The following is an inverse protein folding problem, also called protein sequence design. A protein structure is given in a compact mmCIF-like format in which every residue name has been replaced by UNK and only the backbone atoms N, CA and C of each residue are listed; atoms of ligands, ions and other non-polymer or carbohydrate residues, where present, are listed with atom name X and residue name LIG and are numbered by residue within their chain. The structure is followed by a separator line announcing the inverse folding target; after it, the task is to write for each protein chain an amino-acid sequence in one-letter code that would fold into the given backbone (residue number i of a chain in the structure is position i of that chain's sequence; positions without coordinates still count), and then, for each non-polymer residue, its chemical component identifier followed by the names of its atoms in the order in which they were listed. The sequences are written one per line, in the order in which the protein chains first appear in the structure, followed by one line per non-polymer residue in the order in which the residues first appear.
data_IF_653876305266
#
_entry.id   IF_653876305266
#
_cell.length_a   1.000
_cell.length_b   1.000
_cell.length_c   1.000
_cell.angle_alpha   90.00
_cell.angle_beta   90.00
_cell.angle_gamma   90.00
#
_symmetry.space_group_name_H-M   'P 1'
#
loop_
_entity.id
_entity.type
_entity.pdbx_description
1 polymer ?
#
# COMPACT_ATOMS: atom_id res chain seq x y z
N UNK A 1 19.45 12.75 16.75
CA UNK A 1 18.23 13.68 16.20
C UNK A 1 17.01 13.33 16.82
N UNK A 2 16.50 14.61 17.20
CA UNK A 2 15.11 14.56 18.03
C UNK A 2 14.02 14.84 16.72
N UNK A 3 13.85 14.02 16.69
CA UNK A 3 12.19 14.47 15.70
C UNK A 3 11.18 15.05 16.16
N UNK A 4 11.12 16.12 15.51
CA UNK A 4 9.19 16.87 16.54
C UNK A 4 8.25 15.84 17.17
N UNK A 5 7.54 15.89 17.90
CA UNK A 5 6.51 15.13 18.22
C UNK A 5 5.58 15.80 16.86
N UNK A 6 5.32 16.67 16.39
CA UNK A 6 4.32 17.54 15.62
C UNK A 6 4.97 16.86 14.03
N UNK A 7 6.18 16.53 13.95
CA UNK A 7 6.69 15.86 12.95
C UNK A 7 5.93 14.77 12.53
N UNK A 8 6.16 14.03 13.56
CA UNK A 8 5.10 12.48 13.58
C UNK A 8 3.89 12.74 13.65
N UNK A 9 3.27 13.39 14.00
CA UNK A 9 1.91 13.74 13.58
C UNK A 9 1.02 14.14 12.04
N UNK A 10 1.89 14.79 11.64
CA UNK A 10 2.03 15.40 10.20
C UNK A 10 1.92 14.26 9.55
N UNK A 11 3.12 13.69 10.07
CA UNK A 11 3.37 12.68 8.93
C UNK A 11 2.28 11.30 8.63
N UNK A 12 2.06 11.07 9.77
CA UNK A 12 0.69 9.91 10.14
C UNK A 12 -0.78 10.96 9.33
N UNK A 13 -0.69 11.95 9.50
CA UNK A 13 -2.03 12.87 8.91
C UNK A 13 -1.93 12.80 7.23
N UNK A 14 -0.52 13.09 6.90
CA UNK A 14 -0.03 12.51 5.23
C UNK A 14 -0.78 11.59 4.95
N UNK A 15 -0.08 10.45 5.49
CA UNK A 15 -0.33 9.18 5.37
C UNK A 15 -1.91 9.09 5.64
N UNK A 16 -2.45 9.48 6.10
CA UNK A 16 -4.10 9.27 6.15
C UNK A 16 -5.04 10.22 5.17
N UNK A 17 -4.71 11.10 4.51
CA UNK A 17 -4.74 11.86 3.38
C UNK A 17 -4.70 11.21 2.66
N UNK A 18 -3.80 10.58 2.29
CA UNK A 18 -3.37 9.45 1.03
C UNK A 18 -3.98 8.88 0.73
N UNK A 19 -4.45 7.91 1.69
CA UNK A 19 -4.94 7.01 1.59
C UNK A 19 -6.62 7.05 1.37
N UNK A 20 -7.03 8.57 1.68
CA UNK A 20 -8.24 9.44 1.62
C UNK A 20 -8.51 9.81 -0.11
N UNK A 21 -7.12 10.17 -0.64
CA UNK A 21 -7.03 10.50 -2.10
C UNK A 21 -6.96 8.81 -2.65
N UNK A 22 -6.20 8.45 -2.60
CA UNK A 22 -7.09 6.85 -3.30
C UNK A 22 -8.39 5.97 -2.83
N UNK A 23 -9.32 6.87 -2.18
CA UNK A 23 -10.70 6.70 -2.45
C UNK A 23 -11.34 7.63 -3.15
N UNK A 24 -10.80 8.33 -3.85
CA UNK A 24 -11.34 9.30 -4.74
C UNK A 24 -10.51 9.39 -6.59
N UNK A 25 -11.71 8.68 -7.36
CA UNK A 25 -10.37 8.82 -8.16
C UNK A 25 -10.60 10.00 -9.10
N UNK A 26 -11.31 10.98 -8.88
CA UNK A 26 -11.06 12.69 -9.46
C UNK A 26 -9.28 13.51 -8.71
N UNK A 27 -9.09 11.90 -7.59
CA UNK A 27 -7.60 12.96 -7.01
C UNK A 27 -6.25 12.06 -7.64
N UNK A 28 -6.62 10.83 -8.32
CA UNK A 28 -5.89 10.01 -8.83
C UNK A 28 -5.63 10.88 -10.10
N UNK A 29 -4.67 11.10 -10.71
CA UNK A 29 -4.00 11.39 -11.93
C UNK A 29 -3.23 10.43 -12.94
N UNK A 30 -3.40 11.05 -14.55
CA UNK A 30 -3.21 10.41 -15.10
C UNK A 30 -1.54 10.03 -15.30
N UNK A 31 -0.39 10.39 -14.61
CA UNK A 31 0.46 10.76 -14.38
C UNK A 31 0.89 9.76 -13.55
N UNK A 32 0.24 9.36 -12.36
CA UNK A 32 0.35 9.26 -11.14
C UNK A 32 0.11 7.47 -11.49
N UNK A 33 -0.97 7.52 -12.76
CA UNK A 33 -1.52 5.72 -13.17
C UNK A 33 -0.82 5.04 -14.06
N UNK A 34 0.08 6.21 -14.79
CA UNK A 34 1.04 5.64 -15.77
C UNK A 34 2.09 4.90 -15.10
N UNK A 35 2.76 6.15 -14.32
CA UNK A 35 3.42 5.60 -13.42
C UNK A 35 3.55 4.07 -13.00
N UNK A 36 2.24 4.20 -12.12
CA UNK A 36 2.01 3.02 -11.22
C UNK A 36 1.84 1.63 -12.24
N UNK A 37 1.43 1.64 -13.65
CA UNK A 37 1.42 0.95 -14.09
C UNK A 37 2.57 0.37 -14.49
N UNK A 38 3.37 1.41 -15.15
CA UNK A 38 4.85 1.22 -15.76
C UNK A 38 5.51 0.44 -14.72
N UNK A 39 5.71 0.58 -13.59
CA UNK A 39 6.71 0.27 -12.60
C UNK A 39 5.81 -0.94 -12.02
N UNK A 40 4.48 -1.55 -12.33
CA UNK A 40 3.69 -2.65 -11.94
C UNK A 40 4.13 -4.09 -12.68
N UNK A 41 3.63 -3.38 -13.75
CA UNK A 41 4.38 -4.49 -14.98
C UNK A 41 6.27 -4.62 -15.27
N UNK A 42 6.42 -3.42 -14.71
CA UNK A 42 8.47 -4.07 -14.90
C UNK A 42 8.43 -5.28 -13.73
N UNK A 43 8.21 -4.66 -12.79
CA UNK A 43 8.16 -5.73 -11.58
C UNK A 43 8.08 -7.09 -11.77
N UNK A 44 6.56 -7.14 -12.14
CA UNK A 44 5.69 -8.70 -12.52
C UNK A 44 6.71 -9.55 -13.86
N UNK A 45 7.11 -8.69 -14.67
CA UNK A 45 7.87 -9.33 -15.88
C UNK A 45 9.25 -9.53 -14.87
N UNK A 46 9.69 -9.05 -14.37
CA UNK A 46 10.92 -9.40 -13.35
C UNK A 46 10.92 -10.62 -12.52
N UNK A 47 10.43 -10.74 -12.03
CA UNK A 47 10.03 -11.72 -11.28
C UNK A 47 9.49 -13.42 -11.95
N UNK A 48 9.10 -12.64 -13.38
CA UNK A 48 8.99 -14.48 -14.42
C UNK A 48 10.09 -14.51 -14.99
N UNK A 49 11.12 -13.29 -14.89
CA UNK A 49 12.48 -13.88 -16.11
C UNK A 49 13.14 -14.37 -15.21
N UNK A 50 13.12 -15.39 -13.49
CA UNK A 50 14.05 -16.34 -13.31
C UNK A 50 13.46 -17.58 -13.03
N UNK A 51 13.65 -18.79 -13.24
CA UNK A 51 13.60 -20.05 -12.64
C UNK A 51 12.47 -20.50 -11.50
N UNK A 52 13.74 -19.39 -10.28
CA UNK A 52 12.41 -19.31 -8.80
C UNK A 52 11.44 -18.68 -9.05
N UNK A 53 11.57 -17.42 -9.71
CA UNK A 53 10.29 -16.52 -9.49
C UNK A 53 8.81 -16.81 -10.73
N UNK A 54 9.39 -17.61 -11.40
CA UNK A 54 8.15 -18.90 -12.17
C UNK A 54 7.68 -19.80 -11.66
N UNK A 55 8.80 -20.20 -10.96
CA UNK A 55 7.96 -21.73 -9.65
C UNK A 55 7.19 -20.92 -9.03
N UNK A 56 7.99 -19.93 -8.34
CA UNK A 56 6.91 -19.22 -7.22
C UNK A 56 5.52 -18.79 -7.38
N UNK A 57 5.78 -18.39 -8.96
CA UNK A 57 4.40 -17.68 -9.72
C UNK A 57 3.52 -19.26 -9.98
N UNK A 58 3.96 -19.91 -10.54
CA UNK A 58 3.06 -21.45 -10.43
C UNK A 58 2.39 -21.89 -9.46
N UNK A 59 3.43 -22.22 -8.20
CA UNK A 59 3.46 -22.57 -6.70
C UNK A 59 2.00 -21.73 -6.29
N UNK A 60 1.95 -20.45 -6.53
CA UNK A 60 1.12 -19.40 -5.82
C UNK A 60 -0.11 -19.82 -6.86
N UNK A 61 -0.44 -19.95 -8.15
CA UNK A 61 -1.55 -20.37 -8.73
C UNK A 61 -1.92 -21.63 -8.44
N UNK A 62 -1.60 -22.69 -8.10
CA UNK A 62 -1.60 -24.19 -7.80
C UNK A 62 -2.44 -23.51 -6.80
N UNK A 63 -1.96 -23.32 -5.60
CA UNK A 63 -2.16 -23.31 -4.52
C UNK A 63 -4.16 -22.11 -4.46
N UNK A 64 -3.86 -21.28 -5.06
CA UNK A 64 -5.28 -20.52 -5.05
C UNK A 64 -5.86 -21.67 -5.91
N UNK A 65 -5.73 -22.87 -6.37
CA UNK A 65 -6.82 -23.34 -7.41
C UNK A 65 -7.05 -22.35 -8.99
N UNK A 66 -5.80 -22.02 -9.12
CA UNK A 66 -6.36 -21.24 -10.50
C UNK A 66 -5.86 -22.22 -11.66
N UNK A 67 -5.69 -21.54 -12.83
CA UNK A 67 -4.95 -22.20 -13.95
C UNK A 67 -3.19 -21.96 -13.88
N UNK A 68 -2.47 -22.34 -14.47
CA UNK A 68 -1.41 -21.43 -14.74
C UNK A 68 -1.33 -20.65 -15.58
N UNK A 69 -2.00 -20.56 -16.46
CA UNK A 69 -2.35 -18.97 -17.63
C UNK A 69 -2.56 -17.94 -17.03
N UNK A 70 -2.89 -18.05 -15.91
CA UNK A 70 -3.50 -16.48 -14.92
C UNK A 70 -2.58 -16.00 -14.48
N UNK A 71 -1.55 -16.20 -14.50
CA UNK A 71 -0.03 -15.33 -14.26
C UNK A 71 0.01 -14.07 -15.41
N UNK A 72 -0.52 -14.80 -16.85
CA UNK A 72 -0.18 -14.58 -17.95
C UNK A 72 -1.55 -13.19 -18.30
N UNK A 73 -2.99 -13.74 -17.53
CA UNK A 73 -3.97 -13.16 -16.74
C UNK A 73 -3.84 -11.79 -16.29
N UNK A 74 -3.08 -11.76 -14.97
CA UNK A 74 -2.72 -10.86 -13.91
C UNK A 74 -1.83 -9.49 -14.73
N UNK A 75 -0.84 -9.79 -15.59
CA UNK A 75 -0.34 -9.04 -16.57
C UNK A 75 -1.42 -7.93 -17.28
N UNK A 76 -2.19 -8.70 -18.20
CA UNK A 76 -3.36 -8.18 -18.80
C UNK A 76 -4.12 -7.54 -18.08
N UNK A 77 -4.70 -7.95 -16.49
CA UNK A 77 -5.72 -6.71 -15.91
C UNK A 77 -4.86 -5.80 -15.50
N UNK A 78 -3.77 -5.80 -15.04
CA UNK A 78 -2.96 -4.67 -14.44
C UNK A 78 -3.08 -3.63 -15.39
N UNK A 79 -2.66 -3.93 -17.07
CA UNK A 79 -2.55 -3.32 -18.20
C UNK A 79 -3.70 -2.81 -18.30
N UNK A 80 -5.04 -2.69 -18.06
CA UNK A 80 -6.54 -2.15 -17.83
C UNK A 80 -7.07 -1.72 -16.60
N UNK A 81 -6.54 -1.35 -15.11
CA UNK A 81 -6.90 -0.32 -13.96
C UNK A 81 -7.00 0.92 -14.30
N UNK A 82 -8.13 0.88 -13.94
CA UNK A 82 -8.13 2.49 -14.23
C UNK A 82 -8.39 3.32 -13.10
N UNK A 83 -8.17 4.78 -12.48
CA UNK A 83 -8.76 5.07 -11.34
C UNK A 83 -9.67 4.83 -10.53
N UNK A 84 -10.92 4.50 -11.57
CA UNK A 84 -12.50 4.37 -10.86
C UNK A 84 -12.05 2.90 -9.97
N UNK A 85 -11.52 1.83 -10.81
CA UNK A 85 -11.14 0.41 -10.07
C UNK A 85 -10.18 0.74 -8.81
N UNK A 86 -9.24 1.53 -8.71
CA UNK A 86 -8.52 1.86 -7.72
C UNK A 86 -9.55 2.90 -6.25
N UNK A 87 -10.17 3.32 -6.82
CA UNK A 87 -11.27 4.11 -5.73
C UNK A 87 -12.51 3.59 -5.40
N UNK A 88 -12.79 2.37 -6.47
CA UNK A 88 -13.70 1.54 -5.99
C UNK A 88 -13.05 0.59 -4.96
N UNK A 89 -11.79 0.06 -5.26
CA UNK A 89 -11.67 -1.02 -4.31
C UNK A 89 -10.99 -0.04 -3.34
N UNK A 90 -10.10 0.95 -3.05
CA UNK A 90 -10.17 1.89 -2.08
C UNK A 90 -10.97 2.03 -0.73
N UNK A 91 -12.91 2.54 -1.49
CA UNK A 91 -13.56 3.12 -1.21
C UNK A 91 -14.20 1.78 0.26
N UNK A 92 -13.97 0.18 -0.90
CA UNK A 92 -14.65 -1.12 -0.06
C UNK A 92 -13.41 -1.69 0.84
N UNK A 93 -11.99 -1.45 0.74
CA UNK A 93 -11.48 -1.51 1.96
C UNK A 93 -10.08 -1.32 2.94
N UNK A 94 -10.48 -0.18 2.30
CA UNK A 94 -9.73 1.16 2.87
C UNK A 94 -10.66 1.70 3.99
N UNK A 95 -10.16 2.04 5.33
CA UNK A 95 -11.11 3.28 5.86
C UNK A 95 -9.98 3.83 6.74
N UNK A 96 -9.29 5.18 6.01
CA UNK A 96 -8.37 6.09 6.25
C UNK A 96 -8.76 6.66 7.73
N UNK A 97 -9.87 7.10 8.10
CA UNK A 97 -10.52 7.46 9.00
C UNK A 97 -10.03 6.36 10.60
N UNK A 98 -9.67 5.04 10.12
CA UNK A 98 -9.19 4.12 10.86
C UNK A 98 -8.41 3.09 10.63
N UNK A 99 -7.62 3.65 10.23
CA UNK A 99 -6.22 3.05 9.95
C UNK A 99 -5.51 3.08 11.27
N UNK A 100 -4.93 1.48 11.50
CA UNK A 100 -4.23 1.63 12.64
C UNK A 100 -2.97 1.82 12.74
N UNK A 101 -2.25 2.96 13.15
CA UNK A 101 -0.52 3.23 13.40
C UNK A 101 -0.32 2.52 14.40
N UNK A 102 0.91 2.49 14.38
CA UNK A 102 2.40 1.81 15.10
C UNK A 102 3.26 2.77 14.89
N UNK A 103 3.57 3.58 16.34
CA UNK A 103 4.48 4.67 16.21
C UNK A 103 5.92 3.71 17.36
N UNK A 104 6.63 3.60 16.97
CA UNK A 104 8.08 2.84 17.34
C UNK A 104 9.22 3.77 17.77
N UNK A 105 9.43 3.56 18.62
CA UNK A 105 10.49 5.42 19.73
C UNK A 105 10.53 4.88 20.53
N UNK A 106 11.62 5.76 21.00
CA UNK A 106 12.31 5.51 22.73
C UNK A 106 11.28 5.89 23.31
N UNK A 107 10.98 4.47 24.60
CA UNK A 107 9.88 4.70 25.71
C UNK A 107 9.35 5.64 26.09
N UNK A 108 10.79 6.55 26.61
CA UNK A 108 10.83 7.37 28.06
C UNK A 108 10.91 8.60 27.20
N UNK A 109 10.96 9.10 25.73
CA UNK A 109 10.42 9.57 24.97
C UNK A 109 8.86 9.94 24.86
N UNK A 110 8.27 8.77 23.75
CA UNK A 110 7.42 8.26 23.27
C UNK A 110 5.99 8.60 24.76
N UNK A 111 6.49 8.70 26.07
CA UNK A 111 5.51 8.68 27.40
C UNK A 111 5.20 10.18 27.44
N UNK A 112 6.26 10.66 27.39
CA UNK A 112 6.44 12.57 27.07
C UNK A 112 6.05 13.38 26.85
N UNK A 113 5.70 12.89 25.32
CA UNK A 113 5.44 13.11 24.47
C UNK A 113 4.11 12.92 23.44
N UNK A 114 3.39 12.65 24.04
CA UNK A 114 1.97 12.00 23.49
C UNK A 114 1.54 12.37 21.32
N UNK A 115 2.24 11.26 20.91
CA UNK A 115 1.70 12.05 19.77
C UNK A 115 0.19 11.29 19.30
N UNK A 116 -0.29 11.85 18.80
CA UNK A 116 -1.74 11.87 18.32
C UNK A 116 -1.85 11.35 16.95
N UNK A 117 -2.20 10.39 16.52
CA UNK A 117 -2.79 9.96 15.25
C UNK A 117 -4.24 9.79 15.01
N UNK A 118 -4.68 9.36 13.43
CA UNK A 118 -5.95 8.92 12.99
C UNK A 118 -5.60 7.50 13.81
N UNK A 119 -7.40 6.53 14.25
CA UNK A 119 -6.99 5.60 14.84
C UNK A 119 -6.71 4.78 15.37
N UNK A 120 -6.24 6.17 16.40
CA UNK A 120 -5.73 5.62 17.37
C UNK A 120 -4.16 4.94 17.37
N UNK A 121 -3.30 5.01 18.30
CA UNK A 121 -2.24 4.86 19.19
C UNK A 121 -2.00 3.53 19.37
N UNK A 122 -1.28 2.50 18.98
CA UNK A 122 -0.31 0.95 19.97
C UNK A 122 1.56 1.77 19.33
N UNK A 123 1.33 1.50 21.13
CA UNK A 123 3.07 1.28 20.99
C UNK A 123 3.74 0.22 21.05
N UNK A 124 4.92 -0.19 20.57
CA UNK A 124 5.56 -1.50 20.68
C UNK A 124 6.67 -1.00 21.81
N UNK A 125 7.40 -1.72 22.39
CA UNK A 125 8.61 -1.52 23.38
C UNK A 125 9.16 -3.12 23.05
N UNK A 126 10.45 -2.70 22.54
CA UNK A 126 11.46 -3.63 22.86
C UNK A 126 11.99 -3.43 24.81
#
# INVERSE_FOLDING_TARGET
MVVPVQAVGDAAASIVGELSRLCDASQITSEEMSLARTVELARLSASLDTAAGLGSALVGAHLAGEPPESILQTYRRVEHVTPADVAEVGRRWVRPEHAPMVVVGDWRWLISHPVRVPGGVAFITH
#
